data_IF_487376085217
#
_entry.id   IF_487376085217
#
_cell.length_a   1.000
_cell.length_b   1.000
_cell.length_c   1.000
_cell.angle_alpha   90.00
_cell.angle_beta   90.00
_cell.angle_gamma   90.00
#
_symmetry.space_group_name_H-M   'P 1'
#
loop_
_entity.id
_entity.type
_entity.pdbx_description
1 polymer ?
#
# COMPACT_ATOMS: atom_id res chain seq x y z
N UNK A 1 3.51 0.45 -71.43
CA UNK A 1 2.55 0.73 -70.35
C UNK A 1 4.24 1.13 -69.00
N UNK A 2 4.40 2.10 -68.47
CA UNK A 2 5.30 2.52 -67.50
C UNK A 2 4.78 2.85 -66.41
N UNK A 3 4.93 1.35 -65.75
CA UNK A 3 4.86 1.74 -64.03
C UNK A 3 4.85 2.72 -63.34
N UNK A 4 3.83 3.03 -62.75
CA UNK A 4 3.13 4.33 -62.15
C UNK A 4 3.84 4.38 -60.97
N UNK A 5 4.92 3.30 -60.19
CA UNK A 5 5.18 2.86 -58.91
C UNK A 5 6.36 3.69 -59.07
N UNK A 6 7.37 4.60 -60.08
CA UNK A 6 8.44 5.04 -59.80
C UNK A 6 7.84 6.50 -59.42
N UNK A 7 6.90 7.25 -59.36
CA UNK A 7 6.51 8.23 -59.60
C UNK A 7 6.08 8.82 -57.91
N UNK A 8 5.98 7.72 -57.15
CA UNK A 8 5.40 7.75 -55.59
C UNK A 8 6.53 8.11 -54.79
N UNK A 9 7.24 9.56 -54.76
CA UNK A 9 7.81 9.40 -53.77
C UNK A 9 6.74 9.79 -52.60
N UNK A 10 7.43 8.43 -51.70
CA UNK A 10 7.38 8.11 -50.46
C UNK A 10 7.40 9.77 -49.71
N UNK A 11 5.84 10.24 -49.29
CA UNK A 11 5.97 11.22 -48.49
C UNK A 11 6.31 10.53 -47.07
N UNK A 12 7.48 11.28 -46.50
CA UNK A 12 8.65 10.68 -45.38
C UNK A 12 7.36 10.88 -43.92
N UNK A 13 7.60 9.36 -43.68
CA UNK A 13 7.51 9.81 -42.19
C UNK A 13 8.18 11.27 -41.77
N UNK A 14 8.04 12.60 -40.83
CA UNK A 14 8.56 13.31 -40.58
C UNK A 14 9.28 12.47 -39.88
N UNK A 15 10.66 12.59 -39.69
CA UNK A 15 11.93 12.56 -38.88
C UNK A 15 11.59 13.12 -38.00
N UNK A 16 10.77 12.78 -36.69
CA UNK A 16 11.12 13.34 -35.57
C UNK A 16 12.30 13.74 -35.08
N UNK A 17 12.98 14.80 -34.95
CA UNK A 17 14.76 14.94 -34.55
C UNK A 17 14.65 13.53 -33.41
N UNK A 18 15.70 12.29 -33.55
CA UNK A 18 16.04 11.81 -32.20
C UNK A 18 16.41 12.89 -31.53
N UNK A 19 15.79 12.79 -30.34
CA UNK A 19 16.39 13.38 -28.98
C UNK A 19 18.21 12.43 -28.97
N UNK A 20 19.12 13.60 -28.32
CA UNK A 20 20.10 13.08 -28.33
C UNK A 20 20.37 12.30 -26.72
N UNK A 21 21.69 11.30 -26.44
CA UNK A 21 21.55 10.62 -25.05
C UNK A 21 21.35 11.50 -24.51
N UNK A 22 22.27 12.11 -24.27
CA UNK A 22 22.05 13.79 -23.21
C UNK A 22 21.28 15.02 -23.08
N UNK A 23 19.83 14.86 -23.75
CA UNK A 23 18.94 15.17 -23.82
C UNK A 23 17.89 14.06 -23.33
N UNK A 24 18.15 13.19 -23.61
CA UNK A 24 17.24 11.58 -23.04
C UNK A 24 17.43 11.48 -21.59
N UNK A 25 18.81 11.56 -21.11
CA UNK A 25 19.32 11.38 -19.88
C UNK A 25 18.70 12.76 -19.01
N UNK A 26 18.53 13.65 -19.32
CA UNK A 26 18.33 14.89 -18.42
C UNK A 26 16.67 14.39 -18.27
N UNK A 27 16.24 14.28 -19.55
CA UNK A 27 14.75 14.48 -19.38
C UNK A 27 14.60 13.36 -18.31
N UNK A 28 15.43 12.08 -18.12
CA UNK A 28 15.09 11.28 -17.66
C UNK A 28 15.51 11.60 -16.02
N UNK A 29 16.39 12.13 -15.88
CA UNK A 29 16.88 12.76 -14.45
C UNK A 29 15.85 13.86 -14.11
N UNK A 30 14.67 14.92 -14.80
CA UNK A 30 14.07 15.23 -14.76
C UNK A 30 12.31 15.10 -14.12
N UNK A 31 12.25 13.63 -15.42
CA UNK A 31 10.75 12.98 -14.64
C UNK A 31 10.79 12.54 -13.34
N UNK A 32 12.06 11.83 -13.63
CA UNK A 32 12.38 11.55 -11.51
C UNK A 32 12.07 12.32 -10.73
N UNK A 33 12.70 13.55 -10.84
CA UNK A 33 12.69 14.33 -9.64
C UNK A 33 11.28 14.76 -9.54
N UNK A 34 10.68 15.05 -10.73
CA UNK A 34 9.08 15.45 -10.77
C UNK A 34 8.20 14.39 -10.02
N UNK A 35 8.54 13.03 -9.87
CA UNK A 35 7.97 12.42 -9.24
C UNK A 35 8.56 11.82 -8.20
N UNK A 36 9.60 12.19 -7.62
CA UNK A 36 9.77 12.45 -6.18
C UNK A 36 8.97 13.97 -5.42
N UNK A 37 9.32 14.87 -6.27
CA UNK A 37 7.78 16.02 -5.94
C UNK A 37 6.86 16.03 -5.51
N UNK A 38 6.36 14.90 -6.80
CA UNK A 38 4.95 14.45 -6.66
C UNK A 38 4.13 13.42 -5.34
N UNK A 39 5.24 12.64 -5.04
CA UNK A 39 5.46 11.36 -3.80
C UNK A 39 5.41 12.78 -2.40
N UNK A 40 6.35 13.64 -2.38
CA UNK A 40 6.63 14.17 -1.09
C UNK A 40 5.17 15.35 -0.76
N UNK A 41 4.84 15.66 -2.08
CA UNK A 41 3.50 16.59 -1.73
C UNK A 41 2.47 16.07 -1.46
N UNK A 42 2.26 14.75 -1.93
CA UNK A 42 1.23 13.93 -1.74
C UNK A 42 1.05 13.26 -0.12
N UNK A 43 2.60 13.15 0.36
CA UNK A 43 2.82 12.71 1.53
C UNK A 43 2.28 13.81 2.71
N UNK A 44 2.79 15.36 2.23
CA UNK A 44 2.08 16.35 2.93
C UNK A 44 0.54 16.94 3.39
N UNK A 45 -0.47 16.39 1.77
CA UNK A 45 -1.29 16.90 1.97
C UNK A 45 -2.03 15.33 2.89
N UNK A 46 -1.39 14.56 3.12
CA UNK A 46 -1.97 13.04 3.81
C UNK A 46 -1.73 12.97 5.20
N UNK A 47 -1.19 14.12 5.81
CA UNK A 47 -0.83 14.63 6.65
C UNK A 47 -1.76 16.14 7.34
N UNK A 48 -2.27 16.52 6.29
CA UNK A 48 -2.78 17.44 6.38
C UNK A 48 -4.45 17.56 6.46
N UNK A 49 -4.78 17.04 5.52
CA UNK A 49 -6.33 16.40 5.27
C UNK A 49 -6.71 15.24 5.47
N UNK A 50 -7.86 15.15 6.28
CA UNK A 50 -8.45 13.65 7.20
C UNK A 50 -8.87 12.89 5.99
N UNK A 51 -9.55 13.58 4.70
CA UNK A 51 -10.23 12.85 3.37
C UNK A 51 -9.21 11.79 2.77
N UNK A 52 -7.76 12.62 2.44
CA UNK A 52 -6.83 12.34 1.78
C UNK A 52 -5.98 11.63 2.66
N UNK A 53 -6.10 11.33 3.73
CA UNK A 53 -5.29 10.54 5.04
C UNK A 53 -5.97 9.02 5.17
N UNK A 54 -7.16 9.00 4.73
CA UNK A 54 -8.07 7.95 4.56
C UNK A 54 -7.92 7.16 3.16
N UNK A 55 -8.32 8.27 2.43
CA UNK A 55 -7.41 7.70 0.83
C UNK A 55 -6.23 6.61 0.80
N UNK A 56 -5.27 7.23 1.35
CA UNK A 56 -3.85 6.73 1.54
C UNK A 56 -3.80 5.58 2.74
N UNK A 57 -4.11 5.58 3.51
CA UNK A 57 -5.05 4.28 4.40
C UNK A 57 -5.33 3.11 3.94
N UNK A 58 -6.15 3.62 3.07
CA UNK A 58 -7.37 2.29 2.17
C UNK A 58 -6.68 1.89 1.40
N UNK A 59 -5.52 2.72 0.38
CA UNK A 59 -5.08 2.47 -1.03
C UNK A 59 -3.55 1.96 -0.22
N UNK A 60 -3.34 1.75 0.83
CA UNK A 60 -2.29 0.70 1.69
C UNK A 60 -2.47 -0.25 1.92
N UNK A 61 -3.80 -0.52 2.22
CA UNK A 61 -4.40 -1.70 2.90
C UNK A 61 -4.57 -2.10 1.44
N UNK A 62 -5.21 -2.05 0.30
CA UNK A 62 -5.30 -2.41 -1.05
C UNK A 62 -4.15 -3.10 -1.38
N UNK A 63 -2.77 -2.29 -1.94
CA UNK A 63 -1.63 -2.36 -2.55
C UNK A 63 -0.83 -3.11 -1.55
N UNK A 64 -0.72 -3.32 -0.50
CA UNK A 64 0.03 -4.47 0.48
C UNK A 64 1.60 -4.22 0.61
N UNK A 65 2.26 -4.76 -0.37
CA UNK A 65 3.74 -4.56 -0.44
C UNK A 65 4.20 -3.30 -1.54
N UNK A 66 3.13 -2.36 -1.67
CA UNK A 66 3.97 -1.23 -2.35
C UNK A 66 4.83 -0.60 -1.29
N UNK A 67 6.10 0.28 -1.50
CA UNK A 67 6.25 0.61 -1.31
C UNK A 67 5.81 2.38 -0.68
N UNK A 68 6.18 3.04 0.19
CA UNK A 68 5.33 4.38 0.08
C UNK A 68 5.19 4.94 -0.48
N UNK A 69 6.48 5.52 -1.61
CA UNK A 69 6.80 6.22 -2.63
C UNK A 69 5.78 6.05 -3.54
N UNK A 70 5.17 4.64 -3.97
CA UNK A 70 4.60 4.11 -5.11
C UNK A 70 3.29 4.25 -4.51
N UNK A 71 2.80 4.07 -2.92
CA UNK A 71 1.64 4.07 -3.10
C UNK A 71 0.79 5.57 -2.98
N UNK A 72 1.99 6.98 -2.45
CA UNK A 72 1.89 7.95 -2.83
C UNK A 72 1.81 8.50 -4.19
N UNK A 73 2.64 8.18 -5.11
CA UNK A 73 2.47 7.91 -6.57
C UNK A 73 1.46 7.81 -7.06
N UNK A 74 0.79 6.58 -7.06
CA UNK A 74 -0.95 5.66 -6.98
C UNK A 74 -1.92 6.56 -6.52
N UNK A 75 -1.95 6.67 -5.63
CA UNK A 75 -2.65 8.13 -4.94
C UNK A 75 -2.84 9.19 -5.51
N UNK A 76 -2.15 9.88 -6.12
CA UNK A 76 -1.89 11.22 -6.81
C UNK A 76 -2.07 11.12 -7.72
N UNK A 77 -2.14 9.87 -8.58
CA UNK A 77 -2.30 9.57 -9.96
C UNK A 77 -3.80 8.74 -10.39
N UNK A 78 -4.29 7.90 -9.19
CA UNK A 78 -5.25 7.02 -9.66
C UNK A 78 -5.67 6.43 -8.28
N UNK A 79 -6.44 7.63 -7.55
CA UNK A 79 -6.72 7.41 -5.57
C UNK A 79 -7.39 6.05 -5.96
N UNK A 80 -8.44 5.88 -6.78
CA UNK A 80 -9.30 4.57 -6.74
C UNK A 80 -8.89 2.95 -7.21
N UNK A 81 -7.38 3.18 -7.72
CA UNK A 81 -6.82 1.85 -7.51
C UNK A 81 -6.89 1.05 -6.22
N UNK A 82 -6.95 -0.74 -7.52
CA UNK A 82 -7.02 -1.80 -6.66
C UNK A 82 -6.11 -2.87 -6.59
N UNK A 83 -5.56 -2.83 -7.93
CA UNK A 83 -4.44 -3.46 -7.96
C UNK A 83 -3.51 -2.81 -9.60
N UNK A 84 -2.20 -3.01 -8.71
CA UNK A 84 -0.95 -2.31 -10.36
C UNK A 84 -0.26 -3.05 -10.42
N UNK A 85 -0.07 -3.43 -11.41
CA UNK A 85 0.62 -3.42 -12.28
C UNK A 85 1.74 -3.28 -13.43
N UNK A 86 2.74 -3.43 -13.91
CA UNK A 86 3.21 -3.31 -14.95
C UNK A 86 2.88 -4.30 -15.86
N UNK A 87 2.37 -4.13 -17.77
CA UNK A 87 2.30 -4.49 -18.82
C UNK A 87 2.91 -5.89 -18.95
N UNK A 88 3.81 -6.44 -18.40
CA UNK A 88 4.34 -7.71 -18.30
C UNK A 88 4.12 -8.62 -17.45
N UNK A 89 3.65 -8.26 -15.85
CA UNK A 89 2.98 -8.53 -14.91
C UNK A 89 1.47 -8.73 -14.96
N UNK A 90 0.67 -7.67 -16.12
CA UNK A 90 -0.17 -8.12 -16.66
C UNK A 90 -0.32 -9.13 -17.82
N UNK A 91 0.31 -9.44 -18.33
CA UNK A 91 0.23 -10.30 -19.40
C UNK A 91 0.98 -11.55 -18.81
N UNK A 92 1.34 -11.77 -18.35
CA UNK A 92 1.83 -13.32 -17.10
C UNK A 92 0.50 -13.83 -16.55
N UNK A 93 -0.47 -12.86 -16.25
CA UNK A 93 -1.77 -13.19 -15.49
C UNK A 93 -2.87 -13.57 -16.77
N UNK A 94 -2.42 -13.50 -18.38
CA UNK A 94 -3.51 -13.29 -18.90
C UNK A 94 -4.18 -12.36 -18.98
N UNK A 95 -3.79 -11.30 -18.50
CA UNK A 95 -4.32 -9.56 -18.99
C UNK A 95 -3.69 -8.98 -20.21
N UNK A 96 -4.50 -8.61 -20.98
CA UNK A 96 -4.16 -7.22 -21.90
C UNK A 96 -4.30 -5.86 -21.33
N UNK A 97 -4.08 -4.56 -21.98
CA UNK A 97 -3.97 -3.16 -21.34
C UNK A 97 -5.01 -2.95 -22.40
N UNK A 98 -6.28 -2.04 -22.12
CA UNK A 98 -6.97 -1.52 -22.94
C UNK A 98 -6.57 -0.46 -23.89
N UNK A 99 -7.10 -0.28 -25.25
CA UNK A 99 -6.64 0.29 -26.07
C UNK A 99 -6.98 2.21 -25.69
N UNK A 100 -5.63 2.86 -25.72
CA UNK A 100 -6.00 4.25 -25.33
C UNK A 100 -5.51 4.05 -24.29
N UNK A 101 -5.05 3.27 -22.60
CA UNK A 101 -5.20 3.31 -21.56
C UNK A 101 -3.40 3.91 -21.57
N UNK A 102 -2.60 3.51 -22.46
CA UNK A 102 -1.44 3.88 -22.58
C UNK A 102 -1.05 5.67 -21.98
N UNK A 103 -1.64 6.05 -22.45
CA UNK A 103 -1.78 7.60 -21.57
C UNK A 103 -1.89 7.67 -20.62
N UNK A 104 -2.53 6.69 -19.85
CA UNK A 104 -3.17 6.95 -18.25
C UNK A 104 -2.37 6.04 -17.68
N UNK A 105 -1.36 6.08 -17.80
CA UNK A 105 -0.23 4.81 -17.20
C UNK A 105 -0.02 5.50 -16.00
N UNK A 106 -0.20 4.93 -14.86
CA UNK A 106 0.45 5.07 -13.38
C UNK A 106 2.36 5.40 -13.41
N UNK A 107 2.77 6.14 -13.32
CA UNK A 107 4.19 6.31 -13.16
C UNK A 107 4.80 5.75 -11.73
N UNK A 108 5.04 4.73 -12.05
CA UNK A 108 6.24 4.14 -10.32
C UNK A 108 7.45 3.97 -10.34
N UNK A 109 8.02 4.19 -9.15
CA UNK A 109 9.44 3.62 -8.84
C UNK A 109 9.90 2.11 -9.19
N UNK A 110 10.28 1.57 -10.13
CA UNK A 110 11.42 0.33 -10.18
C UNK A 110 12.63 0.10 -8.91
N UNK A 111 12.84 -0.98 -8.63
CA UNK A 111 14.49 -1.16 -8.48
C UNK A 111 15.06 -1.36 -10.27
N UNK A 112 16.24 -1.24 -9.76
CA UNK A 112 17.42 -1.12 -11.07
C UNK A 112 18.36 -1.70 -10.76
N UNK A 113 19.28 -1.33 -11.53
CA UNK A 113 21.07 -2.28 -11.26
C UNK A 113 21.52 -1.83 -10.08
N UNK A 114 22.13 -2.30 -9.20
CA UNK A 114 23.46 -1.97 -8.17
C UNK A 114 24.50 -0.94 -8.96
N UNK A 115 24.57 -0.19 -8.05
CA UNK A 115 25.45 1.21 -8.41
C UNK A 115 26.39 1.35 -7.18
N UNK A 116 27.89 1.19 -7.89
CA UNK A 116 28.97 2.24 -6.85
C UNK A 116 28.45 3.62 -6.34
N UNK A 117 28.51 4.49 -5.33
CA UNK A 117 28.81 5.70 -5.14
C UNK A 117 29.97 6.33 -5.42
N UNK A 118 30.17 7.54 -5.46
CA UNK A 118 31.86 8.05 -5.64
C UNK A 118 32.49 7.96 -4.28
N UNK A 119 31.64 7.36 -3.18
CA UNK A 119 32.02 7.43 -1.68
C UNK A 119 32.56 6.57 -1.52
N UNK A 120 32.01 5.03 -2.50
CA UNK A 120 32.40 3.83 -2.38
C UNK A 120 31.20 2.55 -2.18
N UNK A 121 30.32 3.41 -1.69
CA UNK A 121 29.19 2.85 -1.57
C UNK A 121 28.07 2.04 -2.16
N UNK A 122 27.64 0.90 -1.78
CA UNK A 122 26.61 0.34 -2.87
C UNK A 122 25.51 1.01 -2.61
N UNK A 123 24.66 1.47 -3.84
CA UNK A 123 23.47 1.75 -4.09
C UNK A 123 22.24 1.34 -5.15
N UNK A 124 21.32 1.17 -4.66
CA UNK A 124 20.09 0.37 -5.63
C UNK A 124 19.75 1.31 -6.38
N UNK A 125 19.45 1.41 -7.51
CA UNK A 125 19.58 2.02 -8.29
C UNK A 125 17.92 1.99 -8.87
N UNK A 126 17.04 3.21 -9.44
CA UNK A 126 15.69 3.04 -9.75
C UNK A 126 15.32 3.99 -11.38
N UNK A 127 14.37 3.15 -11.38
CA UNK A 127 13.84 3.51 -12.95
C UNK A 127 11.93 4.20 -12.87
N UNK A 128 12.19 4.63 -13.98
CA UNK A 128 10.41 5.12 -13.51
C UNK A 128 9.85 3.68 -15.02
N UNK A 129 8.73 3.36 -13.57
CA UNK A 129 8.11 2.00 -15.14
C UNK A 129 6.41 2.61 -14.51
N UNK A 130 6.12 2.44 -16.45
CA UNK A 130 4.60 2.68 -16.51
C UNK A 130 3.75 1.72 -15.68
N UNK A 131 3.01 1.39 -14.93
CA UNK A 131 2.03 0.57 -14.19
C UNK A 131 0.41 0.97 -14.60
N UNK A 132 -0.45 -0.05 -14.39
CA UNK A 132 -1.53 0.02 -14.97
C UNK A 132 -2.49 -0.82 -13.91
N UNK A 133 -3.34 -0.14 -13.07
CA UNK A 133 -4.97 -0.37 -12.57
C UNK A 133 -5.63 -1.63 -13.23
N UNK A 134 -5.88 -2.88 -12.33
CA UNK A 134 -6.80 -3.40 -13.22
C UNK A 134 -7.66 -3.34 -13.81
N UNK A 135 -8.35 -2.28 -13.70
CA UNK A 135 -9.69 -1.13 -14.58
C UNK A 135 -9.20 -0.56 -15.49
N UNK A 136 -7.85 -0.49 -16.08
CA UNK A 136 -7.26 -0.41 -16.99
C UNK A 136 -6.79 -1.57 -17.83
N UNK A 137 -7.31 -2.72 -17.59
CA UNK A 137 -7.15 -4.13 -18.18
C UNK A 137 -7.88 -4.50 -18.71
N UNK A 138 -7.80 -5.72 -19.56
CA UNK A 138 -8.96 -6.71 -19.63
C UNK A 138 -8.46 -8.30 -20.03
N UNK A 139 -9.32 -9.02 -20.00
CA UNK A 139 -8.99 -10.73 -19.78
C UNK A 139 -9.43 -11.14 -18.61
N UNK A 140 -8.30 -12.24 -18.35
CA UNK A 140 -9.30 -13.24 -17.62
C UNK A 140 -9.02 -12.45 -15.77
N UNK A 141 -10.06 -12.94 -15.12
CA UNK A 141 -10.46 -12.36 -13.52
C UNK A 141 -9.65 -12.71 -13.13
N UNK A 142 -9.02 -11.67 -12.15
CA UNK A 142 -8.36 -11.77 -10.83
C UNK A 142 -9.06 -11.97 -9.75
N UNK A 143 -8.07 -13.52 -8.99
CA UNK A 143 -8.63 -13.87 -7.95
C UNK A 143 -8.90 -13.14 -6.64
N UNK A 144 -9.83 -12.49 -6.07
CA UNK A 144 -10.18 -11.91 -5.24
C UNK A 144 -9.28 -12.50 -3.74
N UNK A 145 -9.31 -11.70 -2.93
CA UNK A 145 -8.93 -12.16 -1.32
C UNK A 145 -9.51 -13.06 -0.83
N UNK A 146 -9.50 -14.01 -0.30
CA UNK A 146 -10.89 -15.27 0.22
C UNK A 146 -10.81 -14.31 1.70
N UNK A 147 -10.20 -13.89 2.38
CA UNK A 147 -9.62 -13.50 3.33
C UNK A 147 -10.99 -11.83 3.96
N UNK A 148 -11.94 -11.12 2.48
CA UNK A 148 -12.84 -10.88 2.95
C UNK A 148 -13.87 -11.32 3.16
N UNK A 149 -14.35 -12.72 2.84
CA UNK A 149 -15.21 -13.56 2.91
C UNK A 149 -15.50 -14.66 3.87
N UNK A 150 -14.29 -14.29 4.82
CA UNK A 150 -14.34 -14.67 6.32
C UNK A 150 -15.22 -14.15 7.21
N UNK A 151 -16.02 -14.82 8.64
CA UNK A 151 -16.60 -14.38 9.76
C UNK A 151 -15.61 -13.74 10.68
N UNK A 152 -16.24 -12.63 11.56
CA UNK A 152 -15.68 -12.03 12.59
C UNK A 152 -14.95 -12.71 13.64
N UNK A 153 -15.08 -13.88 13.47
CA UNK A 153 -15.00 -14.85 14.67
C UNK A 153 -13.41 -15.14 14.58
N UNK A 154 -13.58 -15.33 12.80
CA UNK A 154 -11.96 -16.11 12.35
C UNK A 154 -10.91 -14.87 12.14
N UNK A 155 -11.41 -14.14 11.45
CA UNK A 155 -10.43 -12.95 11.69
C UNK A 155 -9.76 -12.53 13.17
N UNK A 156 -10.55 -12.02 13.95
CA UNK A 156 -10.28 -12.05 15.27
C UNK A 156 -9.29 -12.97 16.14
N UNK A 157 -9.30 -14.09 15.57
CA UNK A 157 -8.73 -15.60 15.80
C UNK A 157 -7.59 -14.72 15.23
N UNK A 158 -7.31 -14.72 14.11
CA UNK A 158 -6.79 -14.63 12.90
C UNK A 158 -5.77 -13.73 13.23
N UNK A 159 -6.34 -12.47 13.98
CA UNK A 159 -5.44 -11.64 14.31
C UNK A 159 -5.01 -11.56 15.98
N UNK A 160 -5.14 -12.34 16.30
CA UNK A 160 -4.54 -12.83 18.04
C UNK A 160 -4.08 -14.16 17.85
N UNK A 161 -4.28 -15.17 17.60
CA UNK A 161 -3.18 -15.83 17.15
C UNK A 161 -2.18 -15.57 16.93
N UNK A 162 -0.85 -15.99 17.46
CA UNK A 162 0.74 -15.65 17.67
C UNK A 162 1.50 -14.01 17.64
N UNK A 163 0.04 -13.49 18.52
CA UNK A 163 0.38 -11.81 18.47
C UNK A 163 2.05 -11.84 19.67
N UNK A 164 2.26 -10.82 19.63
CA UNK A 164 3.62 -10.76 20.12
C UNK A 164 3.34 -10.70 21.80
N UNK A 165 2.49 -10.04 22.30
CA UNK A 165 2.08 -10.37 23.90
C UNK A 165 0.73 -10.97 23.92
N UNK A 166 0.63 -11.37 25.26
CA UNK A 166 -0.55 -11.78 25.51
C UNK A 166 -1.85 -10.83 25.62
N UNK A 167 -2.75 -11.40 25.22
CA UNK A 167 -4.21 -10.70 24.74
C UNK A 167 -5.13 -10.89 25.70
N UNK A 168 -6.04 -10.20 26.59
CA UNK A 168 -6.37 -10.78 28.31
C UNK A 168 -7.73 -10.35 28.44
N UNK A 169 -8.82 -10.53 28.49
CA UNK A 169 -10.59 -10.30 28.56
C UNK A 169 -10.62 -9.28 30.23
N UNK A 170 -10.55 -8.51 30.35
CA UNK A 170 -10.32 -8.29 31.71
C UNK A 170 -11.81 -7.23 31.85
N UNK A 171 -12.69 -7.00 33.25
CA UNK A 171 -13.91 -5.84 33.08
C UNK A 171 -13.33 -4.63 34.02
N UNK A 172 -11.54 -4.80 34.09
CA UNK A 172 -11.38 -3.45 34.34
C UNK A 172 -11.42 -2.55 33.45
N UNK A 173 -11.02 -2.93 31.77
CA UNK A 173 -11.45 -1.62 30.87
C UNK A 173 -12.77 -1.40 30.33
N UNK A 174 -12.66 0.01 30.53
CA UNK A 174 -14.14 0.58 30.00
C UNK A 174 -14.54 0.25 28.40
N UNK A 175 -15.55 -0.43 28.03
CA UNK A 175 -15.87 -0.31 26.74
C UNK A 175 -15.79 0.73 25.82
N UNK A 176 -15.86 2.31 26.08
CA UNK A 176 -15.35 3.12 25.31
C UNK A 176 -14.17 3.66 25.34
N UNK A 177 -12.89 2.26 25.87
CA UNK A 177 -12.00 2.51 25.58
C UNK A 177 -11.49 1.18 24.33
N UNK A 178 -12.24 0.19 24.91
CA UNK A 178 -11.97 -1.18 23.75
C UNK A 178 -11.05 -1.86 24.24
N UNK A 179 -9.53 -1.30 24.54
CA UNK A 179 -8.46 -2.74 24.92
C UNK A 179 -7.51 -0.87 25.16
N UNK A 180 -6.67 -1.68 25.71
CA UNK A 180 -5.24 -0.75 26.92
C UNK A 180 -4.20 -1.80 26.60
N UNK A 181 -2.77 -1.14 26.09
CA UNK A 181 -1.62 -1.95 26.32
C UNK A 181 -0.89 -1.73 27.48
N UNK A 182 -0.35 -2.61 28.21
CA UNK A 182 -0.19 -2.36 29.34
C UNK A 182 1.46 -3.00 29.28
N UNK A 183 2.57 -1.64 29.30
CA UNK A 183 4.12 -1.72 29.17
C UNK A 183 4.57 -2.40 30.28
N UNK A 184 4.31 -1.95 31.71
CA UNK A 184 4.17 -2.71 33.23
C UNK A 184 4.34 -4.11 33.05
N UNK A 185 2.49 -4.94 32.44
CA UNK A 185 2.54 -6.05 32.37
C UNK A 185 2.68 -6.85 30.87
N UNK A 186 3.46 -6.00 29.84
CA UNK A 186 3.42 -6.85 29.07
C UNK A 186 2.45 -7.38 27.92
N UNK A 187 1.35 -7.10 28.20
CA UNK A 187 0.16 -7.74 27.58
C UNK A 187 -1.21 -6.38 27.56
N UNK A 188 -1.81 -6.90 26.47
CA UNK A 188 -2.96 -6.24 25.97
C UNK A 188 -4.21 -6.50 26.75
N UNK A 189 -5.05 -5.73 27.22
CA UNK A 189 -5.95 -5.64 28.43
C UNK A 189 -6.89 -5.23 27.43
N UNK A 190 -8.38 -6.44 27.42
CA UNK A 190 -9.17 -5.73 26.39
C UNK A 190 -10.65 -6.39 26.87
N UNK A 191 -11.96 -5.42 27.19
CA UNK A 191 -13.19 -4.57 27.44
C UNK A 191 -14.25 -6.21 27.05
N UNK A 192 -14.25 -6.77 27.56
CA UNK A 192 -15.80 -7.45 27.61
C UNK A 192 -17.11 -7.11 27.00
N UNK A 193 -17.56 -7.50 26.26
CA UNK A 193 -18.60 -6.89 25.50
C UNK A 193 -18.81 -6.37 24.05
N UNK A 194 -17.62 -6.09 23.70
CA UNK A 194 -17.52 -5.45 22.81
C UNK A 194 -18.33 -6.27 21.33
N UNK A 195 -18.61 -5.40 20.22
CA UNK A 195 -18.75 -5.80 18.83
C UNK A 195 -17.50 -6.44 17.76
N UNK A 196 -17.55 -6.99 17.40
CA UNK A 196 -16.58 -7.86 16.55
C UNK A 196 -15.87 -6.86 15.68
N UNK A 197 -16.85 -5.71 15.40
CA UNK A 197 -15.65 -4.58 14.09
C UNK A 197 -14.66 -3.40 15.24
N UNK A 198 -15.31 -3.01 16.64
CA UNK A 198 -14.76 -2.53 17.50
C UNK A 198 -13.77 -3.24 18.00
N UNK A 199 -13.98 -4.58 18.76
CA UNK A 199 -12.80 -5.66 19.26
C UNK A 199 -11.67 -5.53 18.47
N UNK A 200 -11.90 -5.96 16.79
CA UNK A 200 -10.95 -6.27 16.04
C UNK A 200 -9.80 -5.04 16.05
N UNK A 201 -10.99 -3.48 15.94
CA UNK A 201 -9.63 -2.36 15.78
C UNK A 201 -9.24 -1.88 16.78
N UNK A 202 -9.78 -2.16 18.43
CA UNK A 202 -9.06 -1.93 19.52
C UNK A 202 -8.12 -2.60 19.68
N UNK A 203 -8.09 -4.26 19.37
CA UNK A 203 -6.87 -5.28 19.38
C UNK A 203 -5.76 -4.26 18.66
N UNK A 204 -6.22 -4.34 16.89
CA UNK A 204 -4.61 -3.89 16.02
C UNK A 204 -4.07 -2.44 16.55
N UNK A 205 -5.35 -2.01 17.26
CA UNK A 205 -4.34 -0.07 17.54
C UNK A 205 -3.51 -0.86 18.70
N UNK A 206 -3.65 -1.58 19.94
CA UNK A 206 -2.88 -1.79 20.85
C UNK A 206 -1.74 -3.05 20.12
N UNK A 207 -1.85 -3.88 19.43
CA UNK A 207 -0.71 -4.47 18.82
C UNK A 207 0.28 -3.43 17.95
N UNK A 208 -0.07 -2.11 17.74
CA UNK A 208 0.73 -1.14 17.11
C UNK A 208 1.54 -1.02 18.29
N UNK A 209 0.92 -0.50 19.08
CA UNK A 209 1.59 0.59 20.48
C UNK A 209 2.29 -1.15 20.93
N UNK A 210 2.02 -2.05 21.16
CA UNK A 210 2.91 -3.10 21.69
C UNK A 210 4.44 -3.40 20.79
N UNK A 211 3.76 -3.23 19.15
CA UNK A 211 5.21 -2.96 18.68
C UNK A 211 5.89 -1.66 18.89
N UNK A 212 5.73 -0.90 19.32
CA UNK A 212 6.83 0.56 19.73
C UNK A 212 5.93 1.35 18.95
N UNK A 213 4.91 1.42 18.64
CA UNK A 213 3.62 2.49 18.03
C UNK A 213 3.35 3.73 19.57
N UNK A 214 4.13 4.59 20.13
CA UNK A 214 3.65 5.57 20.89
C UNK A 214 2.55 6.32 20.23
N UNK A 215 2.52 6.85 19.38
CA UNK A 215 1.19 8.38 19.39
C UNK A 215 0.09 7.34 19.37
N UNK A 216 -0.95 7.90 19.55
CA UNK A 216 -2.23 7.25 19.55
C UNK A 216 -2.95 7.45 18.44
N UNK A 217 -2.53 8.37 17.33
CA UNK A 217 -3.00 8.77 15.89
C UNK A 217 -2.46 7.91 15.23
N UNK A 218 -0.91 7.73 15.23
CA UNK A 218 -0.88 6.61 14.30
C UNK A 218 -1.10 5.15 14.43
N UNK A 219 -1.33 5.23 16.09
CA UNK A 219 -1.42 3.06 16.46
C UNK A 219 -2.99 3.23 15.70
N UNK A 220 -3.92 4.60 15.49
CA UNK A 220 -5.46 4.42 14.84
C UNK A 220 -5.18 4.41 13.40
N UNK A 221 -4.28 4.76 12.78
CA UNK A 221 -3.85 4.96 11.25
C UNK A 221 -3.83 3.07 10.86
N UNK A 222 -2.60 2.99 12.17
CA UNK A 222 -1.96 1.42 11.42
C UNK A 222 -3.24 0.52 11.80
N UNK A 223 -4.50 0.19 12.99
CA UNK A 223 -5.55 -0.26 12.78
C UNK A 223 -6.53 0.21 11.96
N UNK A 224 -6.31 0.98 11.33
CA UNK A 224 -7.34 1.64 10.08
C UNK A 224 -6.92 0.36 8.89
N UNK A 225 -5.62 0.69 8.44
CA UNK A 225 -5.12 0.06 7.28
C UNK A 225 -4.97 -1.93 7.67
N UNK A 226 -5.26 -2.20 9.01
CA UNK A 226 -5.44 -3.69 9.00
C UNK A 226 -7.12 -3.72 9.13
N UNK A 227 -7.80 -3.01 9.17
CA UNK A 227 -9.45 -3.42 9.33
C UNK A 227 -9.96 -3.51 7.92
N UNK A 228 -9.45 -2.25 7.00
CA UNK A 228 -9.47 -2.51 5.35
C UNK A 228 -8.73 -3.75 4.66
N UNK A 229 -7.80 -3.94 5.24
CA UNK A 229 -7.15 -5.48 4.68
C UNK A 229 -7.74 -6.39 4.88
N UNK A 230 -8.64 -6.60 5.73
CA UNK A 230 -9.21 -7.42 6.18
C UNK A 230 -10.70 -7.44 6.39
N UNK A 231 -11.59 -6.37 5.39
CA UNK A 231 -13.04 -6.41 5.17
C UNK A 231 -13.83 -5.79 6.71
N UNK A 232 -12.96 -5.58 8.03
CA UNK A 232 -13.44 -4.65 8.58
C UNK A 232 -13.88 -2.72 8.19
N UNK A 233 -14.64 -2.67 9.12
CA UNK A 233 -14.87 -1.14 9.00
C UNK A 233 -14.01 -0.50 9.42
N UNK A 234 -13.56 0.38 9.16
CA UNK A 234 -12.36 1.92 9.50
C UNK A 234 -13.30 2.19 10.60
N UNK A 235 -12.12 2.66 11.14
CA UNK A 235 -12.63 4.06 12.15
C UNK A 235 -12.02 5.29 11.77
N UNK A 236 -11.94 6.11 10.70
CA UNK A 236 -10.98 7.11 10.25
C UNK A 236 -11.48 7.92 11.03
N UNK A 237 -10.19 9.11 11.43
CA UNK A 237 -10.45 10.61 12.16
C UNK A 237 -11.09 11.76 11.10
N UNK A 238 -11.88 12.67 12.07
CA UNK A 238 -12.64 13.79 11.14
C UNK A 238 -11.70 14.68 11.54
N UNK A 239 -10.33 14.82 11.96
CA UNK A 239 -9.45 15.68 12.16
C UNK A 239 -8.26 15.12 12.47
N UNK A 240 -7.03 15.41 12.05
CA UNK A 240 -5.33 15.14 12.37
C UNK A 240 -5.28 16.10 13.22
N UNK A 241 -4.58 15.29 14.10
CA UNK A 241 -3.50 16.17 15.29
C UNK A 241 -2.96 17.40 14.52
N UNK A 242 -2.73 18.65 15.37
CA UNK A 242 -2.22 19.91 15.20
C UNK A 242 -0.40 20.05 15.12
N UNK A 243 -0.11 18.81 15.70
CA UNK A 243 1.45 18.96 16.24
C UNK A 243 1.69 17.99 14.91
N UNK A 244 1.06 16.91 14.30
CA UNK A 244 1.41 16.14 13.16
C UNK A 244 0.89 17.09 12.03
N UNK A 245 -0.03 18.06 11.60
CA UNK A 245 -0.11 19.02 10.62
C UNK A 245 1.36 20.10 10.67
N UNK A 246 1.70 19.83 11.44
CA UNK A 246 2.73 21.47 12.06
C UNK A 246 4.65 20.58 11.65
N UNK A 247 4.15 19.15 11.15
CA UNK A 247 5.56 18.51 11.21
C UNK A 247 6.16 19.15 9.44
N UNK A 248 7.32 19.09 10.03
CA UNK A 248 8.15 19.34 8.75
C UNK A 248 8.09 18.39 7.86
N UNK A 249 8.58 18.55 6.04
CA UNK A 249 8.11 17.40 5.25
C UNK A 249 8.90 16.43 5.14
N UNK A 250 10.20 16.44 5.77
CA UNK A 250 10.80 14.59 5.89
C UNK A 250 10.10 14.02 7.11
N UNK A 251 9.95 14.45 7.96
CA UNK A 251 9.00 13.85 9.12
C UNK A 251 7.47 13.30 9.09
N UNK A 252 7.26 14.03 7.99
CA UNK A 252 5.66 13.60 7.52
C UNK A 252 5.62 12.43 6.46
N UNK A 253 6.29 12.34 6.01
CA UNK A 253 7.44 10.80 5.16
C UNK A 253 7.53 10.08 5.93
N UNK A 254 8.33 10.62 6.93
CA UNK A 254 8.60 9.42 8.06
C UNK A 254 7.80 8.89 8.93
N UNK A 255 6.76 9.38 9.45
CA UNK A 255 5.50 9.18 10.02
C UNK A 255 4.66 8.12 9.08
N UNK A 256 4.39 8.46 8.16
CA UNK A 256 3.82 7.55 6.90
C UNK A 256 4.38 6.32 6.78
N UNK A 257 5.82 6.23 6.76
CA UNK A 257 6.57 5.12 6.85
C UNK A 257 6.26 4.20 8.07
N UNK A 258 6.62 4.82 9.32
CA UNK A 258 6.60 4.16 10.23
C UNK A 258 4.89 3.35 10.70
N UNK A 259 3.96 4.09 9.55
CA UNK A 259 2.99 3.88 9.90
C UNK A 259 2.43 2.36 8.83
N UNK A 260 2.86 2.44 7.79
CA UNK A 260 3.20 1.20 6.78
C UNK A 260 4.28 0.39 7.46
N UNK A 261 5.30 0.28 8.21
CA UNK A 261 5.84 -0.68 8.87
C UNK A 261 5.18 -1.60 9.41
N UNK A 262 4.26 -0.77 10.40
CA UNK A 262 3.48 -1.23 11.32
C UNK A 262 2.55 -2.07 11.21
N UNK A 263 1.74 -1.39 10.23
CA UNK A 263 0.77 -2.00 9.89
C UNK A 263 0.86 -3.43 8.80
N UNK A 264 2.32 -3.21 8.30
CA UNK A 264 2.57 -4.70 7.17
C UNK A 264 3.48 -5.87 8.17
N UNK A 265 3.92 -5.27 9.73
CA UNK A 265 3.77 -6.52 10.49
C UNK A 265 2.74 -6.84 11.07
N UNK A 266 1.94 -6.36 11.29
CA UNK A 266 0.37 -6.94 11.74
C UNK A 266 -0.32 -7.84 10.68
N UNK A 267 -0.42 -7.04 9.34
CA UNK A 267 -0.96 -7.65 7.96
C UNK A 267 -0.10 -9.12 7.77
N UNK A 268 1.13 -9.18 8.03
CA UNK A 268 1.77 -10.06 7.51
C UNK A 268 1.97 -11.59 8.39
N UNK A 269 1.95 -11.03 9.82
CA UNK A 269 1.54 -12.01 10.59
C UNK A 269 -0.34 -12.78 10.68
N UNK A 270 -1.55 -12.10 10.69
CA UNK A 270 -1.96 -12.27 10.22
C UNK A 270 -2.43 -13.30 8.98
N UNK A 271 -1.75 -12.62 7.81
CA UNK A 271 -1.67 -13.58 6.72
C UNK A 271 -1.14 -14.72 6.30
N UNK A 272 -0.04 -15.00 7.54
CA UNK A 272 0.63 -16.16 7.81
C UNK A 272 -0.23 -17.35 8.74
N UNK A 273 -0.78 -16.57 9.79
CA UNK A 273 -1.61 -17.50 10.66
C UNK A 273 -3.02 -18.10 9.60
N UNK A 274 -3.41 -17.35 8.44
CA UNK A 274 -4.42 -17.46 7.64
C UNK A 274 -3.92 -18.58 6.37
N UNK A 275 -2.98 -18.39 6.35
CA UNK A 275 -2.27 -19.25 5.50
C UNK A 275 -2.11 -21.10 6.31
N UNK A 276 -1.52 -20.84 7.58
CA UNK A 276 -1.24 -21.92 8.14
C UNK A 276 -2.60 -22.89 8.39
N UNK A 277 -3.47 -22.02 9.07
CA UNK A 277 -5.24 -22.50 8.99
C UNK A 277 -5.56 -23.23 7.80
N UNK A 278 -5.39 -22.89 6.90
CA UNK A 278 -5.38 -23.42 5.78
C UNK A 278 -4.72 -24.55 5.01
N UNK A 279 -3.57 -24.80 5.33
CA UNK A 279 -2.65 -26.01 4.70
C UNK A 279 -3.22 -26.98 6.07
N UNK A 280 -3.51 -26.84 7.29
CA UNK A 280 -3.95 -27.97 8.22
C UNK A 280 -4.99 -27.84 7.80
N UNK A 281 -6.14 -27.19 7.50
CA UNK A 281 -7.86 -27.82 7.08
C UNK A 281 -7.72 -28.90 5.75
N UNK A 282 -6.27 -28.29 4.87
CA UNK A 282 -6.57 -29.43 3.89
C UNK A 282 -5.83 -30.77 3.98
N UNK A 283 -5.10 -30.65 4.82
CA UNK A 283 -3.86 -31.95 5.36
C UNK A 283 -5.28 -33.16 6.12
N UNK A 284 -6.24 -32.63 7.14
CA UNK A 284 -6.93 -33.35 7.79
C UNK A 284 -7.94 -34.42 6.81
N UNK A 285 -7.79 -35.51 7.07
CA UNK A 285 -8.27 -36.56 5.97
C UNK A 285 -10.33 -36.53 6.08
N UNK A 286 -10.50 -36.15 4.87
CA UNK A 286 -11.98 -36.12 5.17
C UNK A 286 -13.06 -37.35 6.77
N UNK A 287 -13.63 -36.92 7.77
CA UNK A 287 -13.90 -38.23 9.01
C UNK A 287 -15.24 -38.18 8.09
#
# INVERSE_FOLDING_TARGET
>A
MESYDAVIKNEGKQDTPRMSTEEWIEMKKRERADLHALANDMADKALTDPDTLAAYLTLQARLGRCSLNNALLVLSQKPDATFVCDAKAWQDRGRGIRKGEGKNAIKQFQQDKEYIREDGSAAMGYKVVRCFDISQTYGKPVRQRVVLTMDMKEKIKALTTNAPVPIKLTDDVPQSVGAIYSEKENAIHVARGLQGGVLFFSIARELARANGCNDAFLCDCVANVACIRFGVEPKFCDRIPEDVVLMEHGDKKATLAAVRESANEIVGRVDRNLYMERQQQKNQPER
#
